data_IF_291497223653
#
_entry.id   IF_291497223653
#
_cell.length_a   1.000
_cell.length_b   1.000
_cell.length_c   1.000
_cell.angle_alpha   90.00
_cell.angle_beta   90.00
_cell.angle_gamma   90.00
#
_symmetry.space_group_name_H-M   'P 1'
#
loop_
_entity.id
_entity.type
_entity.pdbx_description
1 polymer ?
#
# COMPACT_ATOMS: atom_id res chain seq x y z
N UNK A 1 -22.81 10.59 -6.02
CA UNK A 1 -22.00 10.86 -5.25
C UNK A 1 -21.80 11.06 -3.68
N UNK A 2 -20.72 11.43 -2.73
CA UNK A 2 -21.49 11.38 -1.15
C UNK A 2 -22.06 12.39 -1.19
N UNK A 3 -21.44 13.72 -1.62
CA UNK A 3 -22.21 14.74 -1.65
C UNK A 3 -23.58 15.09 -2.23
N UNK A 4 -23.84 14.52 -3.16
CA UNK A 4 -25.49 13.93 -3.40
C UNK A 4 -26.13 13.96 -2.31
N UNK A 5 -25.90 12.77 -0.92
CA UNK A 5 -26.41 12.68 -0.31
C UNK A 5 -26.44 13.30 0.97
N UNK A 6 -25.22 13.49 1.53
CA UNK A 6 -25.28 14.15 2.44
C UNK A 6 -24.88 15.97 2.91
N UNK A 7 -24.68 16.47 1.24
CA UNK A 7 -24.68 18.01 1.43
C UNK A 7 -23.27 18.64 2.42
N UNK A 8 -23.95 19.71 3.11
CA UNK A 8 -22.72 20.00 3.95
C UNK A 8 -22.07 19.70 4.94
N UNK A 9 -21.58 19.25 5.61
CA UNK A 9 -21.07 18.69 7.39
C UNK A 9 -20.92 19.32 7.96
N UNK A 10 -20.72 19.31 9.43
CA UNK A 10 -20.50 19.68 10.34
C UNK A 10 -18.96 19.82 10.62
N UNK A 11 -18.66 18.30 10.48
CA UNK A 11 -17.34 17.53 10.87
C UNK A 11 -16.80 17.09 9.87
N UNK A 12 -15.33 17.09 9.05
CA UNK A 12 -15.43 16.17 8.39
C UNK A 12 -13.43 15.52 8.70
N UNK A 13 -13.52 13.92 9.09
CA UNK A 13 -12.71 12.92 9.24
C UNK A 13 -12.20 12.85 7.91
N UNK A 14 -10.84 12.94 7.72
CA UNK A 14 -9.96 12.72 6.77
C UNK A 14 -8.37 12.39 6.58
N UNK A 15 -8.16 11.62 5.96
CA UNK A 15 -6.62 11.25 6.04
C UNK A 15 -5.98 12.46 5.47
N UNK A 16 -4.65 12.47 5.95
CA UNK A 16 -3.29 13.68 5.50
C UNK A 16 -2.18 13.26 5.48
N UNK A 17 -2.15 11.96 5.35
CA UNK A 17 -0.53 11.56 5.07
C UNK A 17 -0.95 10.28 4.41
N UNK A 18 0.44 9.40 3.42
CA UNK A 18 0.35 8.37 2.64
C UNK A 18 0.63 7.17 3.70
N UNK A 19 -0.05 6.22 4.06
CA UNK A 19 0.40 4.46 4.50
C UNK A 19 0.59 3.81 3.70
N UNK A 20 1.31 3.72 3.18
CA UNK A 20 1.94 2.76 1.67
C UNK A 20 3.21 2.80 1.22
N UNK A 21 4.02 1.97 0.46
CA UNK A 21 5.36 2.04 -0.38
C UNK A 21 5.12 2.65 -1.26
N UNK A 22 5.84 4.26 -1.44
CA UNK A 22 5.93 5.15 -2.68
C UNK A 22 7.26 5.17 -3.17
N UNK A 23 7.91 4.28 -3.31
CA UNK A 23 8.96 4.25 -4.50
C UNK A 23 10.13 3.90 -3.72
N UNK A 24 11.04 2.89 -4.25
CA UNK A 24 12.11 2.78 -3.39
C UNK A 24 12.93 3.91 -2.69
N UNK A 25 14.52 3.88 -1.84
CA UNK A 25 15.19 5.11 -1.26
C UNK A 25 15.38 5.53 -1.92
N UNK A 26 16.00 5.53 -3.42
CA UNK A 26 16.33 7.50 -4.25
C UNK A 26 14.66 8.11 -5.31
N UNK A 27 13.34 7.18 -4.61
CA UNK A 27 12.69 8.21 -5.33
C UNK A 27 11.38 8.67 -4.65
N UNK A 28 12.22 9.94 -3.65
CA UNK A 28 12.15 10.52 -2.66
C UNK A 28 11.13 11.24 -3.25
N UNK A 29 11.09 11.79 -4.37
CA UNK A 29 9.98 12.74 -5.26
C UNK A 29 8.65 12.19 -5.32
N UNK A 30 8.77 10.64 -5.43
CA UNK A 30 7.10 10.34 -5.54
C UNK A 30 6.34 10.26 -4.33
N UNK A 31 7.19 9.79 -3.04
CA UNK A 31 6.78 10.34 -1.40
C UNK A 31 6.39 11.40 -1.31
N UNK A 32 7.26 12.67 -1.84
CA UNK A 32 6.69 13.81 -2.02
C UNK A 32 5.75 14.46 -2.34
N UNK A 33 5.24 14.06 -3.68
CA UNK A 33 4.05 14.18 -5.25
C UNK A 33 2.71 12.97 -4.09
N UNK A 34 3.17 12.17 -3.27
CA UNK A 34 1.75 11.66 -2.62
C UNK A 34 1.26 11.84 -1.43
N UNK A 35 2.29 13.04 -0.31
CA UNK A 35 2.02 13.69 0.40
C UNK A 35 1.28 14.74 -0.22
N UNK A 36 2.38 15.47 -1.16
CA UNK A 36 0.71 16.82 -1.44
C UNK A 36 -0.27 16.13 -2.09
N UNK A 37 -0.45 14.93 -2.59
CA UNK A 37 -2.09 14.40 -3.11
C UNK A 37 -2.72 14.35 -1.91
N UNK A 38 -1.96 14.14 -0.41
CA UNK A 38 -3.07 14.25 0.37
C UNK A 38 -3.96 15.51 1.03
N UNK A 39 -3.01 16.28 0.82
CA UNK A 39 -3.40 17.49 1.16
C UNK A 39 -3.89 18.35 0.39
N UNK A 40 -3.74 18.46 -1.04
CA UNK A 40 -4.74 18.57 -2.46
C UNK A 40 -5.80 18.17 -1.84
N UNK A 41 -6.59 16.57 -1.66
CA UNK A 41 -7.76 15.94 -1.36
C UNK A 41 -8.68 16.89 0.12
N UNK A 42 -7.63 17.03 1.14
CA UNK A 42 -8.10 17.77 1.86
C UNK A 42 -8.48 19.09 1.19
N UNK A 43 -7.99 19.78 0.49
CA UNK A 43 -8.18 20.80 0.01
C UNK A 43 -9.56 21.10 -0.94
N UNK A 44 -9.65 19.66 -1.59
CA UNK A 44 -10.87 19.89 -2.43
C UNK A 44 -11.90 18.82 -1.80
N UNK A 45 -11.78 18.52 -0.26
CA UNK A 45 -12.85 17.87 0.51
C UNK A 45 -13.41 19.15 1.66
N UNK A 46 -12.91 20.51 1.35
CA UNK A 46 -13.17 21.48 2.31
C UNK A 46 -13.64 22.05 1.56
N UNK A 47 -13.70 22.27 0.39
CA UNK A 47 -14.20 23.23 -0.82
C UNK A 47 -15.64 22.76 -1.17
N UNK A 48 -15.82 21.13 -1.03
CA UNK A 48 -16.96 20.55 -1.49
C UNK A 48 -17.93 20.48 -0.21
N UNK A 49 -17.56 19.93 0.82
CA UNK A 49 -18.52 19.66 1.94
C UNK A 49 -18.55 21.15 2.75
N UNK A 50 -18.14 22.23 2.63
CA UNK A 50 -18.11 23.08 3.44
C UNK A 50 -17.96 22.73 4.99
N UNK A 51 -16.95 22.17 5.80
CA UNK A 51 -17.37 21.68 6.76
C UNK A 51 -17.17 22.87 8.31
N UNK A 52 -17.31 22.85 9.55
CA UNK A 52 -17.36 23.82 10.37
C UNK A 52 -15.30 23.14 11.11
N UNK A 53 -15.66 21.93 11.36
CA UNK A 53 -14.01 21.52 11.73
C UNK A 53 -13.63 19.83 10.67
N UNK A 54 -12.11 20.46 10.44
CA UNK A 54 -11.58 18.86 9.96
C UNK A 54 -10.73 18.44 11.02
N UNK A 55 -10.91 17.10 10.88
CA UNK A 55 -10.27 16.25 12.23
C UNK A 55 -9.14 15.32 11.12
N UNK A 56 -7.94 15.74 10.97
CA UNK A 56 -6.77 14.57 10.17
C UNK A 56 -7.07 13.67 11.05
N UNK A 57 -7.06 11.88 10.23
CA UNK A 57 -7.58 11.05 10.91
C UNK A 57 -6.67 10.05 10.08
N UNK A 58 -6.81 8.73 10.92
CA UNK A 58 -6.08 7.64 10.05
C UNK A 58 -5.11 7.55 9.28
N UNK A 59 -4.09 8.56 9.74
CA UNK A 59 -2.75 8.49 8.66
C UNK A 59 -1.56 9.06 9.90
N UNK A 60 -1.78 9.09 11.26
CA UNK A 60 -0.80 8.99 12.44
C UNK A 60 0.22 7.64 11.79
N UNK A 61 0.79 7.52 10.64
CA UNK A 61 1.41 6.24 10.20
C UNK A 61 2.97 6.50 10.56
N UNK A 62 3.13 5.71 11.03
CA UNK A 62 5.24 5.53 11.40
C UNK A 62 5.84 4.41 10.74
N UNK A 63 6.81 4.32 9.47
CA UNK A 63 7.25 3.16 8.86
C UNK A 63 8.71 3.11 10.33
N UNK A 64 8.44 1.84 10.93
CA UNK A 64 9.24 1.76 12.23
C UNK A 64 10.04 0.95 11.93
N UNK A 65 10.35 -0.24 10.58
CA UNK A 65 11.29 -1.60 10.38
C UNK A 65 12.43 -0.56 9.64
N UNK A 66 13.35 -1.05 10.04
CA UNK A 66 14.60 -0.64 9.19
C UNK A 66 14.91 -1.00 7.93
N UNK A 67 14.30 -1.53 7.43
CA UNK A 67 14.05 -1.61 5.90
C UNK A 67 12.83 -0.65 5.13
N UNK A 68 12.10 -0.35 5.57
CA UNK A 68 11.00 0.95 5.16
C UNK A 68 11.46 2.54 5.75
N UNK A 69 12.14 2.59 6.72
CA UNK A 69 12.12 3.77 7.74
C UNK A 69 12.27 4.72 6.83
N UNK A 70 13.21 5.04 5.53
CA UNK A 70 13.55 5.96 5.25
C UNK A 70 12.35 6.25 4.23
N UNK A 71 10.65 5.61 4.17
CA UNK A 71 9.52 6.24 3.58
C UNK A 71 9.17 7.40 4.96
N UNK A 72 9.81 7.37 6.14
CA UNK A 72 9.10 8.45 6.85
C UNK A 72 9.19 9.80 6.16
N UNK A 73 10.55 9.81 5.30
CA UNK A 73 11.22 11.29 4.62
C UNK A 73 10.11 12.44 3.54
N UNK A 74 9.57 11.25 3.67
CA UNK A 74 7.95 12.11 2.65
C UNK A 74 6.12 12.31 3.64
N UNK A 75 6.21 11.38 4.66
CA UNK A 75 4.99 11.36 5.17
C UNK A 75 4.51 12.95 6.25
N UNK A 76 3.51 13.38 5.77
CA UNK A 76 2.68 14.45 6.51
C UNK A 76 2.56 14.35 7.53
N UNK A 77 3.13 15.26 8.71
CA UNK A 77 2.98 15.14 10.14
C UNK A 77 2.18 15.82 10.75
N UNK A 78 1.54 15.84 11.74
CA UNK A 78 0.55 17.02 12.57
C UNK A 78 0.60 18.23 12.50
N UNK A 79 1.80 18.86 12.74
CA UNK A 79 2.49 20.24 12.95
C UNK A 79 2.31 20.73 11.65
N UNK A 80 2.80 19.91 10.65
CA UNK A 80 2.81 20.74 9.02
C UNK A 80 1.78 21.33 8.78
N UNK A 81 0.67 20.26 9.08
CA UNK A 81 -1.01 21.06 8.34
C UNK A 81 -1.36 22.17 8.36
N UNK A 82 -1.25 23.09 9.30
CA UNK A 82 -1.47 24.34 9.30
C UNK A 82 -0.66 25.23 8.60
N UNK A 83 0.63 24.66 8.08
CA UNK A 83 1.71 25.51 7.24
C UNK A 83 1.13 25.08 5.65
N UNK A 84 0.93 23.54 5.43
CA UNK A 84 0.48 23.30 4.27
C UNK A 84 -1.03 23.26 3.68
N UNK A 85 -1.98 23.21 4.56
CA UNK A 85 -3.46 24.26 4.16
C UNK A 85 -3.60 25.87 4.26
N UNK A 86 -3.01 26.46 4.87
CA UNK A 86 -3.15 28.22 4.72
C UNK A 86 -3.64 28.43 5.45
N UNK A 87 -4.99 28.96 4.82
CA UNK A 87 -6.25 29.69 5.21
C UNK A 87 -7.20 28.67 5.52
N UNK A 88 -6.99 27.80 4.92
CA UNK A 88 -8.02 26.66 5.53
C UNK A 88 -7.63 25.74 6.67
N UNK A 89 -6.12 25.86 7.65
CA UNK A 89 -5.75 25.53 8.40
C UNK A 89 -6.38 25.58 9.77
N UNK A 90 -7.62 27.01 10.05
CA UNK A 90 -8.35 27.65 10.64
C UNK A 90 -9.84 26.70 11.14
N UNK A 91 -9.85 25.81 10.46
CA UNK A 91 -10.65 24.07 10.42
C UNK A 91 -10.16 23.32 10.86
N UNK A 92 -9.44 23.17 10.77
CA UNK A 92 -7.91 21.76 11.90
C UNK A 92 -8.18 22.26 12.99
N UNK A 93 -8.27 20.95 13.36
CA UNK A 93 -8.50 20.18 15.01
C UNK A 93 -7.69 18.94 14.85
N UNK A 94 -6.27 19.14 15.71
CA UNK A 94 -5.45 18.32 15.74
C UNK A 94 -5.78 17.64 16.92
N UNK A 95 -5.95 16.24 17.09
CA UNK A 95 -6.79 15.23 18.44
C UNK A 95 -5.19 14.43 18.81
N UNK A 96 -5.18 14.47 19.96
CA UNK A 96 -3.95 13.22 20.63
C UNK A 96 -5.46 12.52 20.94
N UNK A 97 -4.90 10.63 21.29
CA UNK A 97 -5.57 9.90 22.29
C UNK A 97 -6.60 10.12 23.37
N UNK A 98 -7.71 10.02 23.53
CA UNK A 98 -8.79 10.53 24.56
C UNK A 98 -9.33 11.79 24.58
N UNK A 99 -8.93 12.92 23.47
CA UNK A 99 -9.23 14.14 22.83
C UNK A 99 -10.75 13.64 22.84
N UNK A 100 -11.72 14.88 23.60
CA UNK A 100 -12.86 14.83 22.96
C UNK A 100 -12.81 16.47 22.61
N UNK A 101 -14.50 16.23 21.61
CA UNK A 101 -14.75 17.26 21.01
C UNK A 101 -15.92 17.43 21.01
N UNK A 102 -16.52 18.62 21.95
CA UNK A 102 -18.12 18.96 21.57
C UNK A 102 -17.99 19.20 23.28
N UNK A 103 -19.44 20.37 24.21
CA UNK A 103 -19.28 20.77 25.46
C UNK A 103 -18.63 21.89 25.11
N UNK A 104 -19.22 22.94 26.47
CA UNK A 104 -19.20 24.40 26.40
C UNK A 104 -17.27 24.80 26.10
N UNK A 105 -16.42 23.84 26.31
CA UNK A 105 -14.86 23.88 25.25
C UNK A 105 -14.69 24.21 24.09
N UNK A 106 -14.88 24.98 23.44
CA UNK A 106 -14.39 25.24 22.50
C UNK A 106 -13.49 24.76 21.46
N UNK A 107 -13.94 24.71 20.16
CA UNK A 107 -13.34 23.50 19.05
C UNK A 107 -11.96 24.27 18.59
N UNK A 108 -10.99 24.32 19.18
CA UNK A 108 -9.43 24.74 19.20
C UNK A 108 -8.64 23.66 19.22
N UNK A 109 -7.44 23.51 18.42
CA UNK A 109 -6.55 22.90 18.64
C UNK A 109 -5.68 22.78 19.86
N UNK A 110 -6.11 21.26 20.52
CA UNK A 110 -5.16 21.29 21.43
C UNK A 110 -3.48 21.45 21.56
N UNK A 111 -2.73 22.63 21.92
CA UNK A 111 -1.73 22.24 21.95
C UNK A 111 -0.69 21.15 22.60
N UNK A 112 -1.13 21.34 23.06
CA UNK A 112 -1.09 19.61 23.68
C UNK A 112 -0.98 18.35 23.35
N UNK A 113 -1.91 18.38 22.24
CA UNK A 113 -2.24 17.47 21.32
C UNK A 113 -0.78 17.32 19.97
N UNK A 114 -0.29 18.93 19.76
CA UNK A 114 0.82 18.73 18.57
C UNK A 114 1.96 18.07 19.45
N UNK A 115 2.29 19.01 20.44
CA UNK A 115 3.48 18.10 21.18
C UNK A 115 3.08 16.85 21.46
N UNK A 116 2.42 15.97 21.52
CA UNK A 116 1.83 14.53 22.12
C UNK A 116 2.74 14.05 20.78
N UNK A 117 2.20 13.98 19.48
CA UNK A 117 2.47 13.96 18.65
C UNK A 117 3.80 14.16 17.78
N UNK A 118 4.74 15.28 18.32
CA UNK A 118 5.29 15.35 17.94
C UNK A 118 6.96 14.70 19.00
N UNK A 119 6.30 14.62 20.10
CA UNK A 119 7.16 13.40 20.87
C UNK A 119 7.16 12.22 20.20
N UNK A 120 6.21 11.67 20.12
CA UNK A 120 5.55 10.51 19.39
C UNK A 120 6.29 10.36 18.27
N UNK A 121 6.45 10.74 17.47
CA UNK A 121 7.13 10.79 16.15
C UNK A 121 8.76 11.03 16.23
N UNK A 122 9.46 11.77 17.51
CA UNK A 122 10.49 11.80 17.68
C UNK A 122 11.36 10.37 18.39
N UNK A 123 10.05 9.70 19.09
CA UNK A 123 10.62 8.49 20.06
C UNK A 123 10.81 7.40 19.38
N UNK A 124 10.37 7.52 18.03
CA UNK A 124 10.66 6.39 17.06
C UNK A 124 12.04 5.84 16.78
N UNK A 125 12.28 4.95 17.28
CA UNK A 125 13.57 4.10 16.82
C UNK A 125 13.45 2.89 15.62
N UNK A 126 14.58 2.99 14.27
CA UNK A 126 14.31 2.01 13.41
C UNK A 126 14.10 0.40 14.41
N UNK A 127 12.74 -0.32 13.57
CA UNK A 127 13.46 -1.92 14.44
C UNK A 127 13.97 -2.74 13.40
N UNK A 128 15.08 -3.53 13.73
CA UNK A 128 15.71 -4.32 12.96
C UNK A 128 15.44 -6.08 13.53
N UNK A 129 14.02 -6.10 13.21
CA UNK A 129 13.68 -7.91 14.20
C UNK A 129 12.58 -8.27 12.83
N UNK A 130 13.16 -9.73 12.52
CA UNK A 130 12.64 -10.52 12.00
C UNK A 130 12.66 -11.81 12.45
N UNK A 131 12.11 -12.39 11.68
CA UNK A 131 12.17 -14.16 11.72
C UNK A 131 12.30 -14.49 10.25
N UNK A 132 13.62 -15.06 10.44
CA UNK A 132 14.31 -16.05 9.22
C UNK A 132 13.43 -17.52 9.17
N UNK A 133 12.80 -17.14 7.82
CA UNK A 133 12.12 -18.32 7.53
C UNK A 133 12.78 -19.11 6.56
N UNK A 134 12.85 -20.53 6.78
CA UNK A 134 14.05 -20.95 5.88
C UNK A 134 13.27 -21.77 4.49
N UNK A 135 13.79 -21.87 3.68
CA UNK A 135 13.76 -22.35 1.94
C UNK A 135 11.95 -23.70 2.05
N UNK A 136 12.21 -24.46 3.19
CA UNK A 136 11.45 -25.54 2.91
C UNK A 136 10.01 -25.01 3.81
N UNK A 137 10.24 -23.86 4.27
CA UNK A 137 8.61 -23.43 5.25
C UNK A 137 8.00 -22.54 4.00
N UNK A 138 9.20 -21.91 3.31
CA UNK A 138 8.77 -21.04 2.47
C UNK A 138 8.19 -22.08 0.82
N UNK A 139 9.01 -22.78 0.56
CA UNK A 139 8.21 -23.90 -0.35
C UNK A 139 7.03 -24.25 -0.39
N UNK A 140 6.37 -25.03 1.51
CA UNK A 140 5.66 -25.07 1.66
C UNK A 140 4.24 -24.04 1.43
N UNK A 141 4.72 -23.11 2.31
CA UNK A 141 3.58 -21.80 2.19
C UNK A 141 3.33 -21.50 0.65
N UNK A 142 4.17 -22.04 -0.19
CA UNK A 142 4.23 -21.19 -1.85
C UNK A 142 2.94 -22.61 -2.30
N UNK A 143 2.80 -23.72 -1.75
CA UNK A 143 2.54 -25.07 -2.58
C UNK A 143 1.17 -24.37 -1.89
N UNK A 144 0.58 -24.02 -0.96
CA UNK A 144 -0.51 -24.18 -0.18
C UNK A 144 -0.91 -22.52 -0.77
N UNK A 145 -0.30 -21.70 -0.91
CA UNK A 145 -0.69 -20.40 -1.88
C UNK A 145 -1.32 -20.46 -3.81
N UNK A 146 -0.38 -21.63 -4.18
CA UNK A 146 -0.78 -22.16 -5.48
C UNK A 146 -1.90 -22.45 -5.54
N UNK A 147 -2.86 -23.47 -4.12
CA UNK A 147 -3.89 -24.48 -4.15
C UNK A 147 -5.05 -23.42 -4.29
N UNK A 148 -5.16 -22.34 -3.52
CA UNK A 148 -5.78 -21.26 -2.86
C UNK A 148 -6.25 -20.60 -4.72
N UNK A 149 -4.51 -20.19 -5.15
CA UNK A 149 -4.96 -19.51 -6.27
C UNK A 149 -5.58 -20.03 -8.25
N UNK A 150 -5.28 -21.75 -7.76
CA UNK A 150 -5.89 -22.17 -8.78
C UNK A 150 -7.36 -23.01 -8.79
N UNK A 151 -7.51 -23.17 -7.10
CA UNK A 151 -8.97 -23.19 -6.85
C UNK A 151 -10.06 -21.99 -7.40
N UNK A 152 -9.27 -20.59 -7.31
CA UNK A 152 -10.34 -19.42 -7.64
C UNK A 152 -10.07 -19.05 -9.22
N UNK A 153 -9.03 -19.94 -9.81
CA UNK A 153 -9.06 -19.62 -10.78
C UNK A 153 -8.81 -20.45 -12.28
N UNK A 154 -9.40 -20.04 -13.53
CA UNK A 154 -9.16 -20.89 -14.35
C UNK A 154 -7.73 -20.80 -14.90
N UNK A 155 -6.48 -21.62 -14.67
CA UNK A 155 -5.23 -21.65 -14.70
C UNK A 155 -5.19 -21.61 -16.49
N UNK A 156 -6.02 -22.35 -17.22
CA UNK A 156 -5.59 -22.86 -18.39
C UNK A 156 -6.07 -21.50 -19.64
N UNK A 157 -6.77 -20.45 -18.79
CA UNK A 157 -6.84 -19.16 -19.35
C UNK A 157 -6.18 -18.32 -18.72
N UNK A 158 -5.40 -18.06 -17.66
CA UNK A 158 -4.66 -17.44 -17.39
C UNK A 158 -3.19 -18.41 -18.20
N UNK A 159 -2.97 -18.92 -18.45
CA UNK A 159 -1.90 -19.64 -19.54
C UNK A 159 -1.54 -18.62 -20.80
N UNK A 160 -3.18 -18.42 -21.15
CA UNK A 160 -3.86 -18.04 -22.56
C UNK A 160 -3.32 -16.23 -22.79
N UNK A 161 -3.75 -15.38 -21.10
CA UNK A 161 -3.43 -14.25 -21.44
C UNK A 161 -2.42 -14.10 -21.02
N UNK A 162 -0.92 -15.12 -20.73
CA UNK A 162 0.16 -14.64 -20.04
C UNK A 162 0.67 -14.79 -21.09
N UNK A 163 0.88 -15.22 -22.62
CA UNK A 163 0.81 -15.48 -23.95
C UNK A 163 0.91 -13.81 -24.53
N UNK A 164 -0.52 -13.60 -24.54
CA UNK A 164 -1.44 -12.61 -25.08
C UNK A 164 -1.12 -11.21 -24.28
N UNK A 165 -0.56 -11.37 -23.16
CA UNK A 165 -0.75 -10.17 -22.52
C UNK A 165 0.46 -9.03 -23.01
N UNK A 166 0.78 -7.68 -23.57
CA UNK A 166 1.80 -6.81 -23.50
C UNK A 166 2.53 -6.41 -22.37
N UNK A 167 1.69 -6.53 -21.37
CA UNK A 167 2.11 -5.96 -20.05
C UNK A 167 3.12 -7.21 -19.06
N UNK A 168 3.44 -8.61 -19.45
CA UNK A 168 4.27 -9.02 -18.48
C UNK A 168 2.76 -9.82 -17.09
N UNK A 169 2.25 -9.61 -17.67
CA UNK A 169 0.95 -10.37 -16.31
C UNK A 169 0.93 -11.90 -16.42
N UNK A 170 1.03 -12.24 -15.28
CA UNK A 170 1.00 -13.35 -14.74
C UNK A 170 2.44 -14.05 -15.06
N UNK A 171 3.53 -13.60 -14.90
CA UNK A 171 4.62 -14.26 -15.25
C UNK A 171 5.30 -14.65 -13.59
N UNK A 172 6.27 -15.62 -14.00
CA UNK A 172 7.34 -15.66 -12.84
C UNK A 172 7.95 -14.92 -12.20
N UNK A 173 7.74 -14.56 -10.90
CA UNK A 173 8.28 -13.37 -10.24
C UNK A 173 9.53 -13.81 -9.33
N UNK A 174 10.36 -12.72 -9.68
CA UNK A 174 12.25 -13.14 -9.06
C UNK A 174 12.36 -12.13 -7.96
N UNK A 175 12.55 -12.67 -6.37
CA UNK A 175 12.61 -12.13 -5.32
C UNK A 175 13.71 -12.30 -5.05
N UNK A 176 14.41 -11.38 -4.53
CA UNK A 176 16.17 -11.46 -3.66
C UNK A 176 15.53 -11.32 -2.01
N UNK A 177 15.55 -12.43 -1.22
CA UNK A 177 15.70 -12.62 -0.21
C UNK A 177 17.27 -12.32 1.00
N UNK A 178 16.49 -10.85 1.58
CA UNK A 178 17.65 -10.18 1.84
C UNK A 178 18.53 -11.28 3.09
N UNK A 179 17.89 -11.77 3.82
CA UNK A 179 18.47 -12.39 5.16
C UNK A 179 18.55 -14.04 4.71
N UNK A 180 18.39 -14.58 3.58
CA UNK A 180 18.89 -15.58 3.26
C UNK A 180 20.09 -15.57 1.68
N UNK A 181 20.60 -14.11 1.73
CA UNK A 181 21.19 -14.03 0.65
C UNK A 181 21.15 -14.66 -1.07
N UNK A 182 20.24 -15.45 -0.90
CA UNK A 182 19.44 -16.13 -2.25
C UNK A 182 18.17 -15.16 -3.28
N UNK A 183 17.95 -15.13 -4.13
CA UNK A 183 17.16 -14.90 -5.48
C UNK A 183 16.12 -15.83 -5.73
N UNK A 184 15.25 -16.04 -5.05
CA UNK A 184 13.35 -17.12 -5.28
C UNK A 184 12.95 -16.61 -7.18
N UNK A 185 13.15 -17.38 -7.85
CA UNK A 185 12.38 -17.57 -9.12
C UNK A 185 10.98 -18.77 -8.46
N UNK A 186 9.72 -18.04 -8.47
CA UNK A 186 8.81 -18.86 -8.26
C UNK A 186 7.48 -18.35 -9.32
N UNK A 187 6.44 -19.39 -9.99
CA UNK A 187 5.75 -19.64 -10.69
C UNK A 187 4.51 -20.14 -10.20
N UNK A 188 2.89 -19.18 -9.60
CA UNK A 188 2.29 -19.89 -9.21
C UNK A 188 1.10 -21.32 -10.45
N UNK A 189 1.16 -20.68 -11.37
CA UNK A 189 1.20 -21.37 -12.71
C UNK A 189 1.38 -22.72 -12.81
N UNK A 190 2.84 -22.77 -12.81
CA UNK A 190 3.60 -23.74 -13.16
C UNK A 190 4.12 -24.34 -11.62
N UNK A 191 3.60 -24.28 -10.45
CA UNK A 191 3.84 -24.80 -8.89
C UNK A 191 5.78 -24.55 -9.09
N UNK A 192 5.78 -23.88 -9.55
CA UNK A 192 7.66 -23.98 -9.30
C UNK A 192 8.39 -22.89 -8.42
N UNK A 193 8.87 -23.44 -7.82
CA UNK A 193 9.63 -22.56 -6.61
C UNK A 193 11.00 -22.71 -6.48
N UNK A 194 12.08 -22.03 -7.00
CA UNK A 194 13.62 -22.80 -6.95
C UNK A 194 14.45 -21.13 -6.82
N UNK A 195 15.67 -21.75 -6.59
CA UNK A 195 16.82 -20.40 -6.20
C UNK A 195 17.22 -20.60 -7.81
N UNK A 196 17.47 -19.33 -7.68
CA UNK A 196 18.25 -18.60 -9.56
C UNK A 196 18.93 -17.97 -9.18
N UNK A 197 20.05 -17.48 -10.01
CA UNK A 197 20.58 -16.57 -10.57
C UNK A 197 20.35 -15.52 -11.11
N UNK A 198 19.11 -15.59 -11.77
CA UNK A 198 19.02 -14.26 -12.69
C UNK A 198 18.53 -13.36 -11.14
N UNK A 199 18.22 -11.78 -11.96
CA UNK A 199 18.45 -10.43 -11.19
C UNK A 199 16.84 -10.56 -11.26
N UNK A 200 17.15 -10.53 -9.80
CA UNK A 200 15.54 -10.32 -8.92
C UNK A 200 15.33 -9.01 -9.31
N UNK A 201 13.60 -8.63 -9.21
CA UNK A 201 12.25 -7.79 -9.23
C UNK A 201 12.75 -6.88 -8.35
N UNK A 202 12.20 -7.30 -7.19
CA UNK A 202 12.06 -6.80 -5.71
C UNK A 202 12.99 -8.05 -4.48
N UNK A 203 13.53 -6.82 -3.43
CA UNK A 203 13.80 -7.84 -2.38
C UNK A 203 13.07 -7.65 -1.08
N UNK A 204 13.26 -8.52 -0.36
CA UNK A 204 12.41 -8.26 0.75
C UNK A 204 13.01 -9.33 1.71
N UNK A 205 12.75 -9.37 2.99
CA UNK A 205 13.27 -10.53 4.02
C UNK A 205 12.46 -11.58 3.97
N UNK A 206 12.80 -12.92 4.19
CA UNK A 206 11.89 -14.23 3.99
C UNK A 206 10.34 -14.31 4.76
N UNK A 207 10.39 -13.28 6.14
CA UNK A 207 9.39 -13.39 6.59
C UNK A 207 8.17 -12.39 5.87
N UNK A 208 8.87 -11.64 5.19
CA UNK A 208 7.49 -10.59 4.13
C UNK A 208 7.44 -11.71 3.29
N UNK A 209 8.15 -12.70 2.33
CA UNK A 209 7.46 -13.50 1.37
C UNK A 209 6.89 -14.82 1.95
N UNK A 210 7.02 -15.34 3.00
CA UNK A 210 6.18 -16.16 3.79
C UNK A 210 4.58 -15.66 4.01
N UNK A 211 4.52 -14.32 4.52
CA UNK A 211 3.54 -13.75 4.87
C UNK A 211 2.95 -13.59 3.66
N UNK A 212 3.41 -12.85 2.08
CA UNK A 212 2.52 -13.10 1.04
C UNK A 212 1.33 -14.38 1.39
N UNK A 213 2.57 -15.75 0.88
CA UNK A 213 1.86 -16.75 0.62
C UNK A 213 1.02 -17.36 1.50
N UNK A 214 1.27 -17.07 3.32
CA UNK A 214 -0.20 -17.31 4.23
C UNK A 214 -0.77 -16.82 4.34
N UNK A 215 -1.26 -15.29 4.20
CA UNK A 215 -2.01 -14.48 4.74
C UNK A 215 -3.10 -14.04 3.30
N UNK A 216 -4.01 -13.96 3.03
CA UNK A 216 -5.11 -13.54 2.68
C UNK A 216 -4.84 -12.07 2.62
N UNK A 217 -4.79 -11.06 0.94
CA UNK A 217 -4.39 -9.80 1.62
C UNK A 217 -3.00 -9.36 1.94
N UNK A 218 -2.62 -10.98 1.29
CA UNK A 218 -0.42 -10.49 2.09
C UNK A 218 0.17 -9.86 1.17
N UNK A 219 0.37 -9.86 0.13
CA UNK A 219 0.87 -8.94 -0.78
C UNK A 219 0.38 -7.20 -0.44
N UNK A 220 -1.21 -7.22 -0.76
CA UNK A 220 -1.42 -5.84 -0.18
C UNK A 220 -0.94 -5.22 1.01
N UNK A 221 -0.87 -6.11 2.07
CA UNK A 221 -0.73 -5.50 3.47
C UNK A 221 0.53 -5.37 3.06
N UNK A 222 1.75 -5.96 2.54
CA UNK A 222 2.85 -5.87 2.08
C UNK A 222 3.27 -4.61 1.58
N UNK A 223 2.19 -4.33 0.35
CA UNK A 223 2.48 -2.66 0.36
C UNK A 223 1.99 -1.68 0.66
N UNK A 224 1.38 -1.70 1.58
CA UNK A 224 1.01 -0.93 2.85
C UNK A 224 2.41 -0.60 3.72
N UNK A 225 2.64 -1.67 3.93
CA UNK A 225 3.70 -1.90 5.11
C UNK A 225 5.20 -0.84 4.60
N UNK A 226 5.50 -1.54 3.23
CA UNK A 226 6.79 -1.12 2.85
C UNK A 226 7.94 -1.78 2.75
N UNK A 227 7.67 -2.98 3.34
CA UNK A 227 8.97 -3.91 3.81
C UNK A 227 9.30 -5.21 2.74
N UNK A 228 9.63 -4.03 1.37
CA UNK A 228 10.20 -4.87 0.28
C UNK A 228 11.26 -3.50 -0.41
N UNK A 229 11.46 -3.43 -1.57
CA UNK A 229 12.73 -2.64 -2.27
C UNK A 229 12.30 -3.43 -3.47
N UNK A 230 12.12 -2.14 -4.35
CA UNK A 230 12.34 -2.83 -5.76
C UNK A 230 13.88 -2.38 -6.42
N UNK A 231 14.44 -3.53 -6.92
CA UNK A 231 15.42 -4.04 -7.07
C UNK A 231 16.16 -3.34 -8.55
N UNK A 232 14.81 -3.91 -9.35
CA UNK A 232 15.23 -4.08 -11.45
C UNK A 232 13.74 -2.83 -11.56
N UNK A 233 14.65 -2.13 -12.68
CA UNK A 233 13.31 -1.03 -13.34
C UNK A 233 12.20 -1.89 -13.90
N UNK A 234 10.93 -1.24 -12.94
CA UNK A 234 9.34 -1.78 -13.09
C UNK A 234 9.53 -3.13 -12.38
N UNK A 235 10.88 -3.41 -11.27
CA UNK A 235 10.23 -4.42 -10.55
C UNK A 235 9.16 -4.60 -9.77
N UNK A 236 8.68 -3.67 -8.99
CA UNK A 236 7.78 -3.63 -8.40
C UNK A 236 6.14 -3.78 -9.34
N UNK A 237 6.11 -3.21 -10.54
CA UNK A 237 4.96 -3.05 -11.66
C UNK A 237 5.18 -4.50 -11.85
N UNK A 238 5.97 -5.07 -12.23
CA UNK A 238 5.90 -6.98 -12.48
C UNK A 238 6.36 -7.69 -11.41
N UNK A 239 5.82 -6.95 -10.13
CA UNK A 239 5.75 -8.21 -9.09
C UNK A 239 4.42 -8.00 -8.63
N UNK A 240 4.05 -6.79 -9.05
CA UNK A 240 2.45 -7.03 -9.06
C UNK A 240 1.52 -7.11 -9.59
N UNK A 241 1.55 -7.65 -10.38
CA UNK A 241 1.27 -7.73 -12.06
C UNK A 241 1.29 -9.15 -11.54
N UNK A 242 1.65 -10.17 -10.89
CA UNK A 242 2.19 -11.19 -10.75
C UNK A 242 1.61 -11.36 -9.25
N UNK A 243 1.42 -10.94 -8.26
CA UNK A 243 1.01 -11.15 -6.79
C UNK A 243 -0.32 -11.06 -6.79
N UNK A 244 -1.10 -9.70 -7.07
CA UNK A 244 -2.29 -8.92 -7.30
C UNK A 244 -3.34 -9.92 -7.50
N UNK A 245 -3.06 -11.51 -8.05
CA UNK A 245 -4.16 -12.28 -8.42
C UNK A 245 -4.59 -12.53 -7.31
N UNK A 246 -4.18 -12.81 -5.83
CA UNK A 246 -4.96 -13.23 -4.91
C UNK A 246 -5.60 -12.01 -4.20
N UNK A 247 -5.14 -11.10 -4.23
CA UNK A 247 -6.25 -9.55 -3.87
C UNK A 247 -7.42 -9.89 -4.68
N UNK A 248 -7.48 -9.91 -5.77
CA UNK A 248 -8.34 -10.47 -6.83
C UNK A 248 -9.31 -11.15 -6.74
N UNK A 249 -8.91 -12.01 -6.16
CA UNK A 249 -9.85 -13.48 -5.55
C UNK A 249 -10.38 -12.80 -4.26
N UNK A 250 -9.89 -12.17 -3.49
CA UNK A 250 -10.22 -11.75 -2.15
C UNK A 250 -11.48 -10.70 -2.60
N UNK A 251 -11.03 -9.93 -2.89
CA UNK A 251 -12.78 -8.83 -3.84
C UNK A 251 -13.81 -10.12 -4.81
N UNK A 252 -13.76 -11.29 -4.71
CA UNK A 252 -14.49 -12.22 -5.67
C UNK A 252 -14.47 -12.12 -7.13
N UNK A 253 -13.81 -11.28 -7.40
CA UNK A 253 -12.84 -11.30 -8.90
C UNK A 253 -12.09 -12.50 -9.48
N UNK A 254 -12.69 -13.71 -10.02
CA UNK A 254 -12.17 -14.71 -10.56
C UNK A 254 -11.36 -14.71 -11.66
N UNK A 255 -10.66 -15.55 -12.07
CA UNK A 255 -10.09 -15.20 -13.98
C UNK A 255 -10.73 -16.64 -14.18
N UNK A 256 -11.96 -15.95 -15.04
CA UNK A 256 -12.91 -17.03 -15.66
C UNK A 256 -13.74 -16.73 -17.16
N UNK A 257 -14.03 -17.31 -17.85
CA UNK A 257 -13.86 -16.83 -19.42
C UNK A 257 -15.06 -15.84 -19.19
N UNK A 258 -16.39 -16.32 -18.21
CA UNK A 258 -17.03 -14.98 -18.00
C UNK A 258 -16.42 -13.56 -17.55
N UNK A 259 -15.23 -13.26 -16.75
CA UNK A 259 -14.79 -12.50 -16.65
C UNK A 259 -14.23 -11.91 -17.48
N UNK A 260 -14.10 -12.19 -18.77
CA UNK A 260 -13.76 -11.38 -19.86
C UNK A 260 -14.67 -10.92 -20.95
N UNK A 261 -15.68 -10.88 -20.57
CA UNK A 261 -16.95 -10.61 -20.96
C UNK A 261 -17.53 -9.51 -20.54
N UNK A 262 -17.10 -9.04 -18.80
CA UNK A 262 -17.71 -8.31 -17.37
C UNK A 262 -16.44 -6.94 -17.92
N UNK A 263 -17.36 -5.96 -18.78
CA UNK A 263 -16.76 -4.68 -19.14
C UNK A 263 -16.14 -3.67 -17.77
N UNK A 264 -16.99 -3.99 -17.09
CA UNK A 264 -15.92 -2.75 -15.74
C UNK A 264 -15.49 -3.85 -15.06
N UNK A 265 -14.89 -4.62 -15.26
CA UNK A 265 -13.93 -5.60 -14.49
C UNK A 265 -12.31 -5.36 -15.62
N UNK A 266 -12.85 -5.43 -16.93
CA UNK A 266 -11.59 -5.16 -18.32
C UNK A 266 -11.60 -3.56 -17.93
N UNK A 267 -12.42 -2.60 -17.99
CA UNK A 267 -12.39 -1.03 -17.35
C UNK A 267 -11.22 -0.82 -16.39
N UNK A 268 -11.52 -1.80 -15.11
CA UNK A 268 -10.87 -2.07 -13.90
C UNK A 268 -9.65 -2.16 -13.96
N UNK A 269 -9.30 -3.50 -14.98
CA UNK A 269 -7.83 -3.39 -15.45
C UNK A 269 -6.92 -2.34 -16.18
N UNK A 270 -7.58 -2.10 -17.04
CA UNK A 270 -7.11 -1.24 -17.92
C UNK A 270 -6.68 -0.07 -17.34
N UNK A 271 -7.59 0.53 -16.37
CA UNK A 271 -7.77 1.82 -15.57
C UNK A 271 -6.32 1.89 -14.59
N UNK A 272 -5.96 0.73 -14.24
CA UNK A 272 -4.96 0.25 -13.07
C UNK A 272 -3.57 0.21 -14.00
N UNK A 273 -3.69 -0.78 -15.29
CA UNK A 273 -2.68 -0.32 -15.96
C UNK A 273 -2.12 0.75 -16.29
N UNK A 274 -2.96 1.70 -17.03
CA UNK A 274 -2.70 3.25 -17.19
C UNK A 274 -1.99 3.79 -16.36
N UNK A 275 -3.04 3.48 -14.88
CA UNK A 275 -2.02 4.33 -14.08
C UNK A 275 -0.36 4.02 -13.30
N UNK A 276 -0.46 2.91 -13.78
CA UNK A 276 1.12 2.26 -13.37
C UNK A 276 1.94 2.26 -14.62
N UNK A 277 1.76 2.06 -15.34
CA UNK A 277 2.53 2.70 -16.78
C UNK A 277 2.73 4.08 -16.91
N UNK A 278 2.25 5.29 -16.35
CA UNK A 278 2.30 6.45 -16.63
C UNK A 278 3.39 7.06 -15.33
N UNK A 279 3.49 6.23 -14.20
CA UNK A 279 4.59 6.08 -12.93
C UNK A 279 5.88 5.80 -13.06
#
# INVERSE_FOLDING_TARGET
GVFSVTGEVDVLLTQFSFAAWKGGKENKRWRDEAAAEKIQTIRLQIGKFNPKIVIPFASFVYFSNAENFYLNDGVNKPEDLATKLGNDAKKILIMAPFDKVGGDNGLSTNENAITFWERKYSEVEPVNKYEVIDIDQLTESFSQYCDRVHKNNNINLIKILRKLSPISAFKPCLVHLNDLNVTIKFDYVGKTFQETQEEALISMQSESLYFIFKNSFGFDTLTVNGCFEEVAKNGFVNATTTLAIENLNNLGIKIEVKTLFNFSIIKLFLTRLYRVARK
#
